data_IF_681319482410
#
_entry.id   IF_681319482410
#
_cell.length_a   1.000
_cell.length_b   1.000
_cell.length_c   1.000
_cell.angle_alpha   90.00
_cell.angle_beta   90.00
_cell.angle_gamma   90.00
#
_symmetry.space_group_name_H-M   'P 1'
#
loop_
_entity.id
_entity.type
_entity.pdbx_description
1 polymer ?
#
# COMPACT_ATOMS: atom_id res chain seq x y z
N UNK A 1 -14.37 20.31 21.92
CA UNK A 1 -13.12 19.58 22.81
C UNK A 1 -13.70 18.31 22.33
N UNK A 2 -15.09 17.91 22.51
CA UNK A 2 -15.82 15.87 22.97
C UNK A 2 -15.79 15.68 21.27
N UNK A 3 -15.95 16.18 20.60
CA UNK A 3 -16.10 16.37 18.96
C UNK A 3 -14.71 15.99 18.22
N UNK A 4 -13.62 16.19 18.97
CA UNK A 4 -12.35 16.51 18.07
C UNK A 4 -11.50 15.05 19.27
N UNK A 5 -11.78 14.83 20.30
CA UNK A 5 -11.73 13.93 21.08
C UNK A 5 -12.28 12.43 20.18
N UNK A 6 -13.50 12.67 20.03
CA UNK A 6 -13.99 11.51 19.33
C UNK A 6 -13.20 10.87 17.93
N UNK A 7 -13.27 11.81 17.06
CA UNK A 7 -12.87 12.22 15.50
C UNK A 7 -10.73 11.55 15.68
N UNK A 8 -10.43 11.80 17.05
CA UNK A 8 -8.80 11.49 16.91
C UNK A 8 -9.28 9.82 17.57
N UNK A 9 -10.06 9.40 18.48
CA UNK A 9 -10.13 8.07 19.09
C UNK A 9 -10.73 7.09 17.76
N UNK A 10 -11.71 7.61 16.48
CA UNK A 10 -11.93 7.13 15.51
C UNK A 10 -10.86 6.83 14.64
N UNK A 11 -9.68 7.73 14.16
CA UNK A 11 -8.83 7.79 13.20
C UNK A 11 -7.62 6.91 13.80
N UNK A 12 -7.43 6.70 15.50
CA UNK A 12 -6.46 5.93 15.50
C UNK A 12 -6.79 4.10 15.69
N UNK A 13 -8.28 3.76 15.62
CA UNK A 13 -9.18 2.49 15.67
C UNK A 13 -9.09 2.71 14.25
N UNK A 14 -9.07 3.19 13.46
CA UNK A 14 -9.15 3.05 11.79
C UNK A 14 -7.89 2.47 11.47
N UNK A 15 -6.70 3.09 11.93
CA UNK A 15 -5.37 2.92 11.58
C UNK A 15 -5.23 1.80 11.81
N UNK A 16 -5.13 1.28 13.13
CA UNK A 16 -5.24 -0.13 13.61
C UNK A 16 -5.55 -0.81 12.55
N UNK A 17 -6.99 -1.20 12.57
CA UNK A 17 -7.85 -2.01 11.47
C UNK A 17 -6.75 -1.87 10.19
N UNK A 18 -6.40 -0.78 9.94
CA UNK A 18 -6.33 -0.52 8.03
C UNK A 18 -5.06 -1.78 8.26
N UNK A 19 -3.92 -1.57 9.24
CA UNK A 19 -2.74 -1.72 9.62
C UNK A 19 -3.33 -3.24 9.41
N UNK A 20 -3.97 -3.51 10.41
CA UNK A 20 -4.77 -5.54 10.51
C UNK A 20 -5.07 -6.03 9.35
N UNK A 21 -5.89 -5.22 8.33
CA UNK A 21 -5.98 -5.71 7.00
C UNK A 21 -5.05 -5.88 6.13
N UNK A 22 -4.27 -4.76 6.06
CA UNK A 22 -2.93 -4.99 5.48
C UNK A 22 -1.98 -6.16 5.40
N UNK A 23 -1.97 -6.84 6.62
CA UNK A 23 -1.61 -8.08 7.56
C UNK A 23 -1.82 -9.10 6.90
N UNK A 24 -3.16 -9.49 7.33
CA UNK A 24 -4.37 -10.02 6.86
C UNK A 24 -3.93 -10.86 4.99
N UNK A 25 -4.17 -9.35 4.44
CA UNK A 25 -4.09 -9.51 3.06
C UNK A 25 -2.63 -10.34 2.82
N UNK A 26 -1.31 -9.97 3.20
CA UNK A 26 0.22 -10.16 3.43
C UNK A 26 0.10 -11.78 3.31
N UNK A 27 0.10 -12.29 4.53
CA UNK A 27 -0.66 -13.47 5.46
C UNK A 27 -1.25 -14.31 4.51
N UNK A 28 -1.86 -13.82 3.60
CA UNK A 28 -2.98 -14.51 2.73
C UNK A 28 -2.51 -15.25 1.26
N UNK A 29 -1.83 -14.03 1.18
CA UNK A 29 -0.78 -14.09 -0.44
C UNK A 29 -0.07 -15.25 -0.01
N UNK A 30 0.86 -15.21 1.40
CA UNK A 30 1.77 -15.97 1.45
C UNK A 30 1.45 -17.50 1.96
N UNK A 31 0.24 -17.53 2.79
CA UNK A 31 -0.43 -19.20 2.86
C UNK A 31 -0.75 -19.35 1.30
N UNK A 32 -1.49 -18.84 0.15
CA UNK A 32 -1.88 -19.22 -1.20
C UNK A 32 -0.38 -19.80 -2.22
N UNK A 33 0.28 -18.99 -1.26
CA UNK A 33 1.52 -19.16 -2.40
C UNK A 33 2.34 -20.43 -1.77
N UNK A 34 2.56 -20.61 -0.51
CA UNK A 34 3.20 -21.93 0.09
C UNK A 34 2.19 -23.16 -0.24
N UNK A 35 1.12 -22.90 0.25
CA UNK A 35 -0.11 -24.14 0.68
C UNK A 35 -0.42 -24.42 -1.37
N UNK A 36 -0.61 -23.89 -2.14
CA UNK A 36 -0.97 -24.04 -3.01
C UNK A 36 -0.16 -23.89 -4.49
N UNK A 37 0.70 -24.97 -5.01
CA UNK A 37 1.33 -24.89 -5.93
C UNK A 37 0.91 -25.57 -7.15
N UNK A 38 1.69 -25.21 -8.77
CA UNK A 38 0.98 -25.40 -9.54
C UNK A 38 0.98 -27.22 -9.75
N UNK A 39 1.98 -27.71 -9.35
CA UNK A 39 2.15 -29.27 -9.09
C UNK A 39 0.89 -29.90 -8.39
N UNK A 40 0.82 -29.10 -6.77
CA UNK A 40 -0.63 -29.25 -6.13
C UNK A 40 -2.02 -28.93 -6.83
N UNK A 41 -2.01 -28.59 -7.83
CA UNK A 41 -3.17 -27.77 -8.40
C UNK A 41 -3.72 -29.09 -9.42
N UNK A 42 -3.11 -29.65 -9.96
CA UNK A 42 -3.12 -30.76 -11.07
C UNK A 42 -3.26 -31.86 -10.15
N UNK A 43 -3.05 -32.15 -9.11
CA UNK A 43 -3.43 -33.55 -8.28
C UNK A 43 -4.14 -33.29 -7.40
N UNK A 44 -4.44 -32.39 -7.21
CA UNK A 44 -5.82 -32.10 -6.51
C UNK A 44 -6.99 -32.60 -5.83
N UNK A 45 -7.36 -32.89 -4.90
CA UNK A 45 -8.71 -33.68 -4.78
C UNK A 45 -9.73 -32.59 -4.50
N UNK A 46 -11.06 -32.86 -4.65
CA UNK A 46 -12.31 -32.45 -4.48
C UNK A 46 -11.76 -31.27 -2.93
N UNK A 47 -11.84 -32.12 -2.25
CA UNK A 47 -11.65 -31.26 -0.70
C UNK A 47 -10.57 -30.24 -0.72
N UNK A 48 -9.55 -30.64 -1.66
CA UNK A 48 -8.72 -29.72 -1.24
C UNK A 48 -8.85 -28.23 -2.54
N UNK A 49 -8.85 -28.72 -3.56
CA UNK A 49 -9.70 -27.18 -4.11
C UNK A 49 -11.20 -26.37 -3.62
N UNK A 50 -11.80 -27.46 -2.94
CA UNK A 50 -12.84 -26.38 -1.81
C UNK A 50 -12.16 -25.41 -0.86
N UNK A 51 -11.20 -25.94 -0.15
CA UNK A 51 -9.56 -25.02 0.32
C UNK A 51 -9.45 -24.03 -0.31
N UNK A 52 -8.71 -24.49 -1.04
CA UNK A 52 -8.18 -23.01 -2.41
C UNK A 52 -9.09 -22.32 -2.26
N UNK A 53 -10.72 -22.51 -3.24
CA UNK A 53 -11.41 -22.19 -3.13
C UNK A 53 -11.98 -20.88 -1.89
N UNK A 54 -11.97 -21.48 -1.16
CA UNK A 54 -12.23 -21.02 0.14
C UNK A 54 -11.35 -19.79 0.73
N UNK A 55 -9.90 -20.01 0.19
CA UNK A 55 -8.79 -19.29 0.67
C UNK A 55 -8.90 -17.80 -0.41
N UNK A 56 -9.30 -18.48 -1.47
CA UNK A 56 -9.02 -17.05 -2.57
C UNK A 56 -10.79 -16.36 -2.26
N UNK A 57 -11.73 -16.70 -1.70
CA UNK A 57 -12.99 -16.12 -1.24
C UNK A 57 -12.62 -15.07 -0.57
N UNK A 58 -11.79 -15.70 0.98
CA UNK A 58 -11.48 -14.46 2.01
C UNK A 58 -10.56 -13.87 1.23
N UNK A 59 -9.40 -13.77 0.37
CA UNK A 59 -8.69 -12.56 0.06
C UNK A 59 -9.64 -11.59 -0.66
N UNK A 60 -10.53 -12.30 -1.55
CA UNK A 60 -11.21 -11.22 -2.35
C UNK A 60 -12.19 -10.65 -0.89
N UNK A 61 -12.93 -11.33 -0.20
CA UNK A 61 -14.04 -10.45 0.72
C UNK A 61 -12.55 -9.78 1.76
N UNK A 62 -12.16 -9.82 2.12
CA UNK A 62 -10.89 -9.40 2.93
C UNK A 62 -10.58 -7.86 2.13
N UNK A 63 -10.03 -7.74 0.40
CA UNK A 63 -10.34 -7.11 -0.15
C UNK A 63 -11.16 -5.56 -0.43
N UNK A 64 -12.40 -6.35 -0.86
CA UNK A 64 -13.39 -5.51 -0.49
C UNK A 64 -13.95 -5.14 0.56
N UNK A 65 -13.66 -5.56 1.82
CA UNK A 65 -14.03 -4.77 2.79
C UNK A 65 -12.62 -3.77 3.20
N UNK A 66 -11.51 -3.74 2.66
CA UNK A 66 -10.49 -3.17 3.37
C UNK A 66 -11.06 -1.60 2.01
N UNK A 67 -11.61 -1.94 0.71
CA UNK A 67 -12.30 -0.95 -0.29
C UNK A 67 -13.46 0.16 0.51
N UNK A 68 -14.33 -0.89 1.18
CA UNK A 68 -15.38 -0.06 1.74
C UNK A 68 -15.03 0.55 3.52
N UNK A 69 -13.92 0.40 3.89
CA UNK A 69 -13.75 0.84 4.98
C UNK A 69 -13.07 1.92 5.07
N UNK A 70 -12.16 2.02 3.44
CA UNK A 70 -11.83 3.56 3.26
C UNK A 70 -12.55 4.68 2.68
N UNK A 71 -13.56 3.92 1.81
CA UNK A 71 -14.54 4.82 1.45
C UNK A 71 -15.65 5.38 2.35
N UNK A 72 -15.85 4.59 3.28
CA UNK A 72 -16.44 5.22 4.43
C UNK A 72 -16.15 5.79 5.81
N UNK A 73 -14.66 5.46 6.32
CA UNK A 73 -13.80 7.14 6.27
C UNK A 73 -13.77 8.25 5.90
N UNK A 74 -13.63 8.65 4.81
CA UNK A 74 -13.73 9.41 3.82
C UNK A 74 -14.65 10.19 3.91
N UNK A 75 -16.29 9.74 3.97
CA UNK A 75 -17.16 10.25 3.85
C UNK A 75 -17.20 10.69 5.08
N UNK A 76 -16.73 9.98 6.22
CA UNK A 76 -17.10 10.71 7.74
C UNK A 76 -16.11 11.69 8.28
N UNK A 77 -14.79 11.98 7.35
CA UNK A 77 -13.99 13.18 7.41
C UNK A 77 -14.33 14.18 6.93
N UNK A 78 -15.37 13.84 5.95
CA UNK A 78 -16.39 15.26 5.01
C UNK A 78 -17.28 15.29 5.88
N UNK A 79 -17.97 15.05 6.58
CA UNK A 79 -19.22 15.02 7.36
C UNK A 79 -18.59 16.12 8.53
N UNK A 80 -17.67 15.57 8.95
CA UNK A 80 -16.67 16.13 10.51
C UNK A 80 -15.91 17.62 9.49
N UNK A 81 -15.66 17.52 8.76
CA UNK A 81 -14.53 19.36 8.54
C UNK A 81 -15.27 18.93 6.61
N UNK A 82 -16.15 19.97 5.99
CA UNK A 82 -17.02 20.10 5.09
C UNK A 82 -15.59 21.04 4.31
N UNK A 83 -15.01 21.47 4.51
CA UNK A 83 -13.72 21.96 3.54
C UNK A 83 -12.86 21.17 2.85
N UNK A 84 -13.05 19.83 3.89
CA UNK A 84 -12.22 18.60 2.58
C UNK A 84 -13.28 18.01 1.32
N UNK A 85 -12.62 18.53 0.32
CA UNK A 85 -13.22 17.89 -1.10
C UNK A 85 -12.10 16.83 -1.69
N UNK A 86 -13.18 16.01 -2.60
CA UNK A 86 -12.72 14.78 -3.25
C UNK A 86 -13.70 13.50 -2.94
N UNK A 87 -14.03 13.27 -4.41
CA UNK A 87 -14.06 11.87 -4.37
C UNK A 87 -13.98 10.74 -4.63
N UNK A 88 -14.30 9.92 -3.73
CA UNK A 88 -12.71 8.63 -4.06
C UNK A 88 -13.21 7.41 -4.98
N UNK A 89 -14.03 7.88 -5.95
CA UNK A 89 -14.19 7.35 -7.02
C UNK A 89 -13.46 8.16 -8.20
N UNK A 90 -13.26 9.50 -7.86
CA UNK A 90 -12.33 10.75 -9.20
C UNK A 90 -10.89 10.02 -9.50
N UNK A 91 -10.60 10.34 -10.42
CA UNK A 91 -9.08 9.70 -10.71
C UNK A 91 -7.89 11.02 -9.79
N UNK A 92 -8.70 12.23 -9.73
CA UNK A 92 -8.26 13.48 -8.82
C UNK A 92 -8.72 13.53 -7.57
N UNK A 93 -8.67 12.48 -6.60
CA UNK A 93 -9.42 12.26 -5.57
C UNK A 93 -8.21 12.91 -4.73
N UNK A 94 -7.02 12.54 -4.70
CA UNK A 94 -5.73 12.60 -4.09
C UNK A 94 -5.17 14.06 -4.27
N UNK A 95 -5.32 14.91 -5.21
CA UNK A 95 -5.34 16.04 -5.81
C UNK A 95 -6.24 17.14 -5.00
N UNK A 96 -7.64 16.70 -5.47
CA UNK A 96 -8.61 17.71 -4.91
C UNK A 96 -8.39 17.55 -2.92
N UNK A 97 -8.31 16.48 -2.85
CA UNK A 97 -7.94 16.25 -1.25
C UNK A 97 -7.10 17.26 -0.47
N UNK A 98 -5.88 16.90 -1.21
CA UNK A 98 -4.47 17.68 -1.14
C UNK A 98 -4.59 19.30 -0.85
N UNK A 99 -5.64 19.48 -2.14
CA UNK A 99 -5.94 21.11 -2.04
C UNK A 99 -6.47 21.39 -0.76
N UNK A 100 -7.34 20.76 -0.32
CA UNK A 100 -8.65 21.20 0.58
C UNK A 100 -7.76 20.41 2.27
N UNK A 101 -6.83 20.26 1.87
CA UNK A 101 -5.39 20.29 3.26
C UNK A 101 -5.37 21.90 3.37
N UNK A 102 -4.86 22.22 5.06
CA UNK A 102 -4.23 23.22 5.03
C UNK A 102 -2.79 23.02 5.26
N UNK A 103 -1.82 23.83 5.49
CA UNK A 103 -0.34 23.65 5.39
C UNK A 103 0.13 22.79 6.35
N UNK A 104 -0.55 22.51 7.63
CA UNK A 104 0.26 21.65 8.77
C UNK A 104 -0.47 20.80 8.13
N UNK A 105 -1.50 20.25 8.04
CA UNK A 105 -1.96 18.90 7.12
C UNK A 105 -0.86 18.46 5.78
N UNK A 106 -0.57 19.62 5.33
CA UNK A 106 0.32 19.17 3.64
C UNK A 106 1.75 18.62 4.15
N UNK A 107 2.24 19.14 4.93
CA UNK A 107 3.60 19.51 5.87
C UNK A 107 3.94 18.15 6.46
N UNK A 108 2.58 17.76 7.49
CA UNK A 108 2.70 16.18 7.84
C UNK A 108 2.75 15.44 7.02
N UNK A 109 1.96 15.48 5.89
CA UNK A 109 1.80 14.09 4.64
C UNK A 109 3.36 14.34 3.97
N UNK A 110 3.76 15.41 3.80
CA UNK A 110 5.16 15.38 2.91
C UNK A 110 6.41 14.90 3.62
N UNK A 111 5.81 14.78 4.90
CA UNK A 111 7.02 14.34 6.05
C UNK A 111 6.95 13.04 6.31
N UNK A 112 6.09 12.96 6.35
CA UNK A 112 5.63 11.18 6.44
C UNK A 112 5.92 10.27 5.06
N UNK A 113 5.70 11.15 3.86
CA UNK A 113 5.60 10.58 2.89
C UNK A 113 7.63 10.33 2.66
N UNK A 114 8.24 11.28 3.01
CA UNK A 114 9.58 11.57 2.64
C UNK A 114 10.02 10.60 4.03
N UNK A 115 9.79 10.76 4.94
CA UNK A 115 10.09 9.04 5.90
C UNK A 115 10.32 7.58 5.30
N UNK A 116 8.73 7.77 4.94
CA UNK A 116 8.76 6.43 3.87
C UNK A 116 9.13 5.84 2.96
N UNK A 117 9.51 6.90 2.12
CA UNK A 117 10.61 6.72 1.05
C UNK A 117 11.94 6.46 1.41
N UNK A 118 12.46 6.93 2.51
CA UNK A 118 13.38 6.79 2.60
C UNK A 118 13.90 5.46 3.53
N UNK A 119 12.85 4.92 4.14
CA UNK A 119 12.90 3.57 4.82
C UNK A 119 12.26 2.30 3.58
N UNK A 120 11.68 2.50 2.67
CA UNK A 120 11.48 1.84 1.62
C UNK A 120 12.73 1.86 1.03
N UNK A 121 13.21 2.76 0.45
CA UNK A 121 14.67 2.71 0.17
C UNK A 121 16.09 1.69 0.62
N UNK A 122 15.86 2.21 2.20
CA UNK A 122 17.18 1.32 2.49
C UNK A 122 16.77 -0.41 2.37
N UNK A 123 15.44 -0.94 2.63
CA UNK A 123 14.46 -2.42 2.58
C UNK A 123 14.60 -2.64 1.00
N UNK A 124 14.54 -2.09 0.21
CA UNK A 124 14.27 -2.37 -1.08
C UNK A 124 15.96 -2.80 -1.63
N UNK A 125 17.13 -1.99 -1.28
CA UNK A 125 18.65 -2.25 -0.98
C UNK A 125 18.67 -3.40 -0.96
N UNK A 126 18.65 -3.52 0.57
CA UNK A 126 18.38 -4.70 1.21
C UNK A 126 18.04 -6.11 0.64
N UNK A 127 16.58 -6.08 0.54
CA UNK A 127 15.93 -7.13 0.10
C UNK A 127 16.54 -7.33 -1.90
N UNK A 128 17.71 -6.40 -2.50
CA UNK A 128 17.94 -6.77 -3.74
C UNK A 128 19.36 -7.45 -3.66
N UNK A 129 19.96 -6.94 -2.30
CA UNK A 129 21.24 -7.69 -1.57
C UNK A 129 20.86 -9.64 -1.33
N UNK A 130 20.08 -9.42 -0.76
CA UNK A 130 19.40 -10.50 -0.04
C UNK A 130 19.04 -11.62 -0.97
N UNK A 131 18.19 -11.12 -2.38
CA UNK A 131 17.32 -12.18 -3.33
C UNK A 131 18.84 -12.73 -4.14
N UNK A 132 20.07 -11.34 -4.41
CA UNK A 132 20.73 -11.89 -5.38
C UNK A 132 21.76 -13.01 -4.63
N UNK A 133 21.92 -13.40 -3.31
CA UNK A 133 22.30 -14.28 -2.40
C UNK A 133 21.57 -15.24 -2.47
N UNK A 134 20.52 -15.28 -1.99
CA UNK A 134 19.49 -16.44 -2.52
C UNK A 134 19.77 -17.11 -3.55
N UNK A 135 19.61 -16.55 -4.85
CA UNK A 135 19.53 -17.16 -6.00
C UNK A 135 21.03 -17.16 -6.34
N UNK A 136 22.47 -17.29 -5.78
CA UNK A 136 23.88 -17.35 -5.94
C UNK A 136 23.95 -19.35 -5.50
N UNK A 137 22.93 -19.15 -4.16
CA UNK A 137 23.33 -20.41 -2.76
C UNK A 137 22.17 -20.96 -3.24
N UNK A 138 21.03 -21.07 -3.37
CA UNK A 138 20.21 -22.14 -3.53
C UNK A 138 19.44 -22.03 -5.13
N UNK A 139 19.85 -21.45 -5.96
CA UNK A 139 19.75 -21.60 -7.08
C UNK A 139 18.05 -20.58 -7.06
N UNK A 140 17.40 -19.77 -6.76
CA UNK A 140 15.62 -19.71 -6.56
C UNK A 140 15.18 -18.98 -7.57
N UNK A 141 16.38 -18.66 -8.67
CA UNK A 141 15.85 -17.99 -10.39
C UNK A 141 15.95 -16.60 -9.85
N UNK A 142 16.30 -16.00 -11.05
CA UNK A 142 16.84 -14.99 -11.40
C UNK A 142 14.98 -13.74 -11.02
N UNK A 143 14.13 -14.40 -11.42
CA UNK A 143 12.62 -13.53 -11.32
C UNK A 143 12.87 -12.58 -10.33
N UNK A 144 13.34 -12.77 -8.80
CA UNK A 144 12.84 -12.38 -8.20
C UNK A 144 13.99 -11.22 -7.55
N UNK A 145 14.93 -11.15 -8.55
CA UNK A 145 16.13 -10.17 -8.47
C UNK A 145 15.49 -8.58 -9.14
N UNK A 146 15.33 -9.30 -10.29
CA UNK A 146 14.68 -8.66 -11.59
C UNK A 146 13.43 -7.60 -11.23
N UNK A 147 12.19 -8.33 -10.01
CA UNK A 147 11.61 -7.85 -9.59
C UNK A 147 11.62 -6.65 -9.16
N UNK A 148 12.61 -7.13 -7.57
CA UNK A 148 12.97 -6.15 -7.03
C UNK A 148 13.78 -4.78 -7.47
N UNK A 149 14.56 -5.18 -8.36
CA UNK A 149 15.65 -4.55 -9.13
C UNK A 149 14.68 -3.52 -10.15
N UNK A 150 13.67 -3.77 -10.08
CA UNK A 150 12.29 -2.82 -11.68
C UNK A 150 11.28 -2.38 -10.50
N UNK A 151 11.40 -2.40 -9.22
CA UNK A 151 10.41 -2.19 -8.30
C UNK A 151 11.45 -0.90 -7.69
N UNK A 152 12.64 -1.04 -7.44
CA UNK A 152 13.91 0.15 -7.06
C UNK A 152 14.06 1.06 -8.10
N UNK A 153 14.26 0.94 -8.95
CA UNK A 153 14.29 1.73 -10.62
C UNK A 153 13.46 2.68 -10.83
N UNK A 154 11.97 1.99 -10.69
CA UNK A 154 10.77 2.84 -10.68
C UNK A 154 10.01 3.65 -9.63
N UNK A 155 11.26 3.45 -8.05
CA UNK A 155 10.52 4.12 -7.49
C UNK A 155 11.95 5.53 -7.38
N UNK A 156 13.05 4.79 -7.59
CA UNK A 156 13.99 6.01 -7.87
C UNK A 156 14.18 6.90 -8.80
N UNK A 157 14.01 6.55 -9.70
CA UNK A 157 13.57 7.07 -11.20
C UNK A 157 12.29 8.36 -11.68
N UNK A 158 11.36 7.95 -10.35
CA UNK A 158 10.10 8.88 -10.12
C UNK A 158 10.41 9.37 -8.81
N UNK A 159 10.86 9.34 -8.10
CA UNK A 159 12.01 10.47 -6.99
C UNK A 159 12.30 11.76 -8.19
N UNK A 160 13.34 11.53 -8.65
CA UNK A 160 14.70 12.13 -9.47
C UNK A 160 13.89 13.09 -10.54
N UNK A 161 12.72 12.25 -11.28
CA UNK A 161 11.84 13.10 -11.72
C UNK A 161 11.07 14.56 -11.58
N UNK A 162 10.43 13.70 -10.27
CA UNK A 162 9.73 14.78 -9.50
C UNK A 162 10.64 16.18 -8.95
N UNK A 163 11.88 15.39 -8.56
CA UNK A 163 12.57 16.84 -8.00
C UNK A 163 12.79 17.64 -8.91
N UNK A 164 13.33 16.65 -10.12
CA UNK A 164 13.80 17.65 -11.34
C UNK A 164 12.49 19.06 -11.77
N UNK A 165 11.52 18.23 -11.71
CA UNK A 165 10.34 18.95 -12.25
C UNK A 165 10.02 20.14 -11.25
N UNK A 166 10.05 19.92 -10.14
CA UNK A 166 10.09 20.96 -8.83
C UNK A 166 10.74 22.17 -9.19
N UNK A 167 12.15 21.74 -9.14
CA UNK A 167 13.38 22.74 -9.47
C UNK A 167 12.90 23.59 -10.56
N UNK A 168 12.35 23.42 -11.72
CA UNK A 168 12.57 23.48 -13.36
C UNK A 168 11.08 24.59 -12.55
N UNK A 169 10.05 24.57 -12.42
CA UNK A 169 9.23 25.14 -11.87
C UNK A 169 9.46 26.35 -10.96
N UNK A 170 10.17 26.34 -9.83
CA UNK A 170 10.81 26.99 -9.00
C UNK A 170 11.69 28.29 -9.82
N UNK A 171 12.58 27.83 -11.01
CA UNK A 171 13.09 28.59 -11.72
C UNK A 171 12.74 29.24 -12.44
N UNK A 172 11.21 29.19 -13.35
CA UNK A 172 10.38 29.73 -14.20
C UNK A 172 9.46 30.53 -13.76
N UNK A 173 9.45 30.96 -12.52
CA UNK A 173 8.92 31.62 -11.38
C UNK A 173 9.36 33.11 -11.32
#
# INVERSE_FOLDING_TARGET
>A
EMQRSLVGSEMCIRDRLMNCNVISQVCDIIVLTFTFSRSWLEEASGKELAGFLATCALFCINFFLYGYYQMRYVKMVQAAHPEKRGDMNSKNFQKDWMASCDEAEKEMVYQSAYKAYMALGKMIQILLCATMILHLVFHTGILAVIVVGVIYLTMTLTYHRSCVSLQKAKLNL
#
